data_IF_760415467617
#
_entry.id   IF_760415467617
#
_cell.length_a   1.000
_cell.length_b   1.000
_cell.length_c   1.000
_cell.angle_alpha   90.00
_cell.angle_beta   90.00
_cell.angle_gamma   90.00
#
_symmetry.space_group_name_H-M   'P 1'
#
loop_
_entity.id
_entity.type
_entity.pdbx_description
1 polymer ?
#
# COMPACT_ATOMS: atom_id res chain seq x y z
N UNK A 1 -9.84 2.23 12.17
CA UNK A 1 -10.17 1.20 12.07
C UNK A 1 -8.99 0.23 11.34
N UNK A 2 -9.02 -1.11 11.32
CA UNK A 2 -8.25 -2.37 10.49
C UNK A 2 -8.02 -2.11 9.32
N UNK A 3 -7.28 -1.67 8.18
CA UNK A 3 -7.43 -1.52 6.85
C UNK A 3 -7.57 -2.96 6.57
N UNK A 4 -7.06 -4.08 6.38
CA UNK A 4 -6.98 -5.34 6.22
C UNK A 4 -8.40 -5.95 6.36
N UNK A 5 -9.76 -4.92 7.27
CA UNK A 5 -10.97 -5.46 6.96
C UNK A 5 -11.68 -4.03 6.54
N UNK A 6 -11.15 -3.13 6.05
CA UNK A 6 -11.75 -2.50 5.02
C UNK A 6 -13.07 -2.62 3.62
N UNK A 7 -12.67 -3.62 3.66
CA UNK A 7 -13.71 -4.46 2.12
C UNK A 7 -13.52 -3.35 1.14
N UNK A 8 -12.33 -2.61 1.27
CA UNK A 8 -11.72 -2.33 -0.39
C UNK A 8 -10.95 -3.14 -1.13
N UNK A 9 -11.00 -3.50 -2.48
CA UNK A 9 -10.71 -4.26 -3.26
C UNK A 9 -9.61 -4.48 -3.55
N UNK A 10 -8.61 -2.99 -3.33
CA UNK A 10 -7.01 -3.05 -3.20
C UNK A 10 -6.71 -2.51 -1.96
N UNK A 11 -5.77 -2.82 -1.54
CA UNK A 11 -5.74 -2.96 0.32
C UNK A 11 -3.90 -2.75 0.05
N UNK A 12 -3.67 -1.70 0.51
CA UNK A 12 -1.83 -1.12 -0.14
C UNK A 12 -1.06 -1.58 1.21
N UNK A 13 0.01 -2.15 0.81
CA UNK A 13 1.21 -2.57 2.38
C UNK A 13 2.12 -1.60 2.11
N UNK A 14 3.05 -0.81 2.86
CA UNK A 14 4.54 -0.16 2.59
C UNK A 14 5.32 -1.00 2.67
N UNK A 15 6.40 -1.45 2.27
CA UNK A 15 7.09 -2.17 1.99
C UNK A 15 8.75 -1.65 1.27
N UNK A 16 9.84 -2.60 1.90
CA UNK A 16 11.19 -1.83 1.30
C UNK A 16 11.32 -2.89 -0.44
N UNK A 17 12.58 -2.51 -0.58
CA UNK A 17 12.59 -3.29 -2.22
C UNK A 17 13.56 -4.47 -1.83
N UNK A 18 13.79 -5.19 -0.45
CA UNK A 18 14.49 -6.47 -0.49
C UNK A 18 14.64 -7.55 0.33
N UNK A 19 12.85 -7.32 -0.38
CA UNK A 19 12.44 -8.43 0.41
C UNK A 19 11.70 -9.30 1.81
N UNK A 20 12.15 -7.88 2.56
CA UNK A 20 11.66 -8.30 4.20
C UNK A 20 10.56 -8.07 4.72
N UNK A 21 9.60 -8.39 5.35
CA UNK A 21 8.37 -8.29 5.88
C UNK A 21 8.44 -8.04 7.32
N UNK A 22 9.56 -7.72 8.28
CA UNK A 22 9.84 -8.09 9.80
C UNK A 22 8.98 -7.08 10.71
N UNK A 23 8.49 -5.90 10.37
CA UNK A 23 7.34 -5.12 11.60
C UNK A 23 6.28 -4.43 10.59
N UNK A 24 5.47 -4.21 11.53
CA UNK A 24 4.47 -3.32 11.38
C UNK A 24 3.28 -3.82 9.85
N UNK A 25 2.77 -3.48 9.81
CA UNK A 25 2.06 -3.90 8.91
C UNK A 25 2.02 -4.87 7.67
N UNK A 26 4.00 -4.71 7.52
CA UNK A 26 4.21 -5.58 6.40
C UNK A 26 4.33 -7.27 7.20
N UNK A 27 4.75 -6.53 8.31
CA UNK A 27 4.69 -8.53 9.12
C UNK A 27 3.35 -9.10 9.45
N UNK A 28 2.64 -7.87 9.55
CA UNK A 28 0.87 -8.57 9.62
C UNK A 28 0.01 -9.37 8.46
N UNK A 29 0.97 -8.16 7.14
CA UNK A 29 0.80 -8.87 5.83
C UNK A 29 1.49 -10.38 5.39
N UNK A 30 2.53 -10.42 6.07
CA UNK A 30 3.37 -11.67 5.93
C UNK A 30 2.61 -12.81 6.48
N UNK A 31 2.26 -12.74 7.91
CA UNK A 31 1.24 -13.88 8.98
C UNK A 31 -0.28 -14.41 8.61
N UNK A 32 -0.63 -13.31 7.77
CA UNK A 32 -2.19 -12.93 7.19
C UNK A 32 -2.47 -13.54 6.06
N UNK A 33 -1.72 -13.06 5.00
CA UNK A 33 -1.79 -13.75 3.45
C UNK A 33 -0.20 -13.96 3.17
N UNK A 34 0.32 -15.46 3.54
CA UNK A 34 1.32 -15.89 3.19
C UNK A 34 1.87 -15.85 1.68
N UNK A 35 1.00 -15.86 1.02
CA UNK A 35 0.69 -15.45 -0.51
C UNK A 35 1.62 -14.43 -1.13
N UNK A 36 1.16 -13.65 -0.42
CA UNK A 36 1.42 -11.77 -0.38
C UNK A 36 3.09 -11.91 -0.05
N UNK A 37 3.35 -12.63 0.74
CA UNK A 37 5.31 -12.40 1.37
C UNK A 37 6.06 -13.35 -0.02
N UNK A 38 4.90 -13.86 -0.05
CA UNK A 38 5.88 -15.05 -1.60
C UNK A 38 5.94 -14.33 -2.76
N UNK A 39 4.43 -13.48 -2.96
CA UNK A 39 4.93 -12.78 -4.00
C UNK A 39 5.86 -11.43 -4.05
N UNK A 40 6.20 -11.02 -2.72
CA UNK A 40 6.79 -9.61 -2.99
C UNK A 40 7.95 -10.03 -2.57
N UNK A 41 8.50 -11.10 -2.68
CA UNK A 41 10.05 -11.51 -2.14
C UNK A 41 10.75 -11.66 -3.91
N UNK A 42 9.79 -12.68 -4.43
CA UNK A 42 9.76 -12.91 -6.06
C UNK A 42 9.89 -11.29 -7.29
N UNK A 43 9.03 -10.39 -6.92
CA UNK A 43 9.19 -9.30 -6.80
C UNK A 43 10.30 -8.43 -6.95
N UNK A 44 10.76 -8.55 -5.98
CA UNK A 44 11.70 -8.09 -5.42
C UNK A 44 12.87 -8.54 -6.30
N UNK A 45 13.03 -9.84 -5.84
CA UNK A 45 14.07 -10.43 -6.67
C UNK A 45 14.53 -10.06 -8.29
N UNK A 46 13.33 -10.18 -8.65
CA UNK A 46 12.80 -9.68 -10.21
C UNK A 46 12.91 -7.96 -10.82
N UNK A 47 13.27 -7.32 -10.08
CA UNK A 47 13.06 -5.94 -9.65
C UNK A 47 11.80 -5.48 -10.58
N UNK A 48 10.46 -6.24 -10.49
CA UNK A 48 9.31 -5.98 -11.24
C UNK A 48 8.91 -4.78 -10.30
N UNK A 49 9.26 -4.66 -8.75
CA UNK A 49 9.23 -3.86 -7.38
C UNK A 49 10.05 -3.07 -7.28
N UNK A 50 10.33 -1.50 -7.67
CA UNK A 50 11.76 -0.95 -7.43
C UNK A 50 11.06 0.72 -7.07
N UNK A 51 11.87 1.35 -5.94
CA UNK A 51 11.30 2.72 -5.83
C UNK A 51 10.69 3.57 -6.55
N UNK A 52 9.02 3.89 -6.46
CA UNK A 52 9.09 4.57 -7.20
C UNK A 52 7.73 3.83 -8.36
N UNK A 53 8.20 2.50 -8.20
CA UNK A 53 6.94 1.42 -8.89
C UNK A 53 6.44 0.62 -8.08
N UNK A 54 5.58 0.68 -7.61
CA UNK A 54 4.67 -0.32 -6.63
C UNK A 54 4.11 -1.33 -7.63
N UNK A 55 3.89 -2.77 -7.36
CA UNK A 55 3.72 -3.56 -8.10
C UNK A 55 2.07 -4.31 -7.12
N UNK A 56 1.22 -4.45 -7.93
CA UNK A 56 -0.13 -4.53 -8.00
C UNK A 56 -0.24 -5.92 -8.12
N UNK A 57 -0.66 -6.52 -6.67
CA UNK A 57 -1.01 -8.16 -7.29
C UNK A 57 -2.51 -8.57 -7.08
N UNK A 58 -2.93 -8.68 -8.42
CA UNK A 58 -3.83 -9.44 -8.67
C UNK A 58 -4.47 -10.96 -7.78
N UNK A 59 -4.83 -10.94 -7.25
CA UNK A 59 -4.80 -12.05 -5.80
C UNK A 59 -5.24 -13.52 -6.20
N UNK A 60 -6.54 -12.98 -6.63
CA UNK A 60 -7.31 -14.18 -7.40
C UNK A 60 -7.08 -14.67 -8.79
N UNK A 61 -6.60 -13.81 -9.36
CA UNK A 61 -6.41 -14.56 -10.77
C UNK A 61 -5.08 -15.36 -10.74
N UNK A 62 -3.85 -15.01 -10.34
CA UNK A 62 -2.71 -15.32 -9.66
C UNK A 62 -3.08 -16.80 -8.95
N UNK A 63 -4.09 -16.50 -8.06
CA UNK A 63 -4.14 -17.88 -7.29
C UNK A 63 -4.50 -19.40 -7.88
N UNK A 64 -5.82 -19.02 -8.50
CA UNK A 64 -6.41 -19.69 -9.45
C UNK A 64 -5.39 -20.49 -10.86
N UNK A 65 -4.28 -20.17 -11.01
CA UNK A 65 -3.37 -20.23 -11.78
C UNK A 65 -2.60 -21.00 -11.39
N UNK A 66 -2.02 -21.05 -9.98
CA UNK A 66 -1.13 -21.67 -9.38
C UNK A 66 -1.66 -23.24 -8.79
N UNK A 67 -3.00 -22.70 -8.41
CA UNK A 67 -3.63 -24.07 -7.85
C UNK A 67 -4.19 -25.17 -8.97
N UNK A 68 -4.05 -24.48 -10.13
CA UNK A 68 -5.11 -24.95 -11.12
C UNK A 68 -4.18 -26.73 -10.92
N UNK A 69 -3.30 -27.02 -9.94
CA UNK A 69 -2.89 -28.28 -10.59
C UNK A 69 -2.51 -29.00 -9.19
N UNK A 70 -3.64 -28.33 -7.95
CA UNK A 70 -3.31 -28.73 -6.74
C UNK A 70 -5.05 -28.63 -5.67
N UNK A 71 -5.52 -29.52 -5.29
CA UNK A 71 -6.79 -29.29 -4.29
C UNK A 71 -6.36 -28.54 -3.15
N UNK A 72 -7.25 -27.09 -2.85
CA UNK A 72 -6.87 -26.29 -2.77
C UNK A 72 -6.99 -26.53 -0.91
N UNK A 73 -5.39 -25.53 -0.44
CA UNK A 73 -4.98 -25.98 1.06
C UNK A 73 -5.40 -24.64 1.86
N UNK A 74 -6.20 -23.73 0.75
CA UNK A 74 -5.97 -22.38 1.76
C UNK A 74 -8.02 -22.12 2.30
N UNK A 75 -8.50 -22.72 3.11
CA UNK A 75 -9.96 -22.89 3.72
C UNK A 75 -10.36 -21.62 4.09
N UNK A 76 -9.72 -20.19 4.19
CA UNK A 76 -10.83 -19.02 4.35
C UNK A 76 -9.76 -17.76 3.67
N UNK A 77 -8.85 -18.04 2.51
CA UNK A 77 -8.51 -16.77 2.15
C UNK A 77 -9.33 -16.21 1.14
N UNK A 78 -9.80 -15.16 1.55
CA UNK A 78 -10.65 -13.28 0.83
C UNK A 78 -9.52 -13.70 -0.42
N UNK A 79 -9.56 -14.22 -1.23
CA UNK A 79 -9.17 -14.14 -2.61
C UNK A 79 -9.50 -13.21 -3.39
N UNK A 80 -10.64 -12.31 -3.33
CA UNK A 80 -11.10 -11.06 -4.16
C UNK A 80 -10.53 -9.71 -3.52
N UNK A 81 -9.62 -9.69 -2.66
CA UNK A 81 -8.47 -7.93 -2.38
C UNK A 81 -7.20 -8.63 -2.68
N UNK A 82 -7.36 -7.30 -3.53
CA UNK A 82 -5.83 -7.28 -4.55
C UNK A 82 -5.26 -6.39 -3.03
N UNK A 83 -3.57 -6.96 -3.20
CA UNK A 83 -2.52 -6.13 -2.41
C UNK A 83 -1.57 -5.14 -3.37
N UNK A 84 -1.63 -3.70 -3.37
CA UNK A 84 -0.88 -2.91 -3.54
C UNK A 84 0.54 -2.71 -3.02
N UNK A 85 1.87 -3.50 -3.43
CA UNK A 85 3.13 -3.57 -2.48
C UNK A 85 3.20 -2.37 -2.95
N UNK A 86 3.64 -1.56 -2.20
CA UNK A 86 4.21 -0.20 -2.31
C UNK A 86 5.38 -0.02 -1.45
N UNK A 87 6.49 0.23 -2.63
CA UNK A 87 8.06 0.86 -2.04
C UNK A 87 7.93 2.38 -1.37
N UNK A 88 8.53 2.11 0.08
CA UNK A 88 8.66 3.48 0.53
C UNK A 88 10.06 4.02 0.73
N UNK A 89 11.29 2.44 0.81
CA UNK A 89 12.34 2.91 1.15
C UNK A 89 13.35 1.65 0.30
N UNK A 90 14.30 2.03 0.26
CA UNK A 90 15.05 0.67 -0.53
C UNK A 90 15.53 -0.67 0.65
N UNK A 91 15.59 0.08 1.56
CA UNK A 91 16.43 -1.03 2.59
C UNK A 91 15.46 -0.97 3.75
N UNK A 92 15.32 -1.92 4.49
CA UNK A 92 14.34 -1.56 5.87
C UNK A 92 15.16 -1.12 7.26
N UNK A 93 16.59 -0.75 7.14
CA UNK A 93 17.05 -0.06 7.83
C UNK A 93 17.32 1.31 7.75
N UNK A 94 16.76 1.85 6.68
CA UNK A 94 16.44 2.71 6.23
C UNK A 94 15.38 3.90 6.60
N UNK A 95 15.26 5.11 6.96
CA UNK A 95 14.25 5.78 6.60
C UNK A 95 13.26 6.32 5.03
N UNK A 96 11.92 6.40 5.32
CA UNK A 96 11.26 6.74 3.99
C UNK A 96 11.52 7.82 2.88
N UNK A 97 11.73 7.58 2.06
CA UNK A 97 11.99 8.80 0.92
C UNK A 97 10.73 9.17 0.13
N UNK A 98 10.53 10.49 0.76
CA UNK A 98 9.19 11.35 0.31
C UNK A 98 9.07 11.48 -1.26
N UNK A 99 10.41 11.45 -1.86
CA UNK A 99 10.48 11.61 -3.58
C UNK A 99 9.97 10.14 -3.97
N UNK A 100 10.56 9.07 -3.65
CA UNK A 100 10.20 7.67 -4.06
C UNK A 100 8.11 7.14 -3.84
N UNK A 101 8.13 7.90 -2.92
CA UNK A 101 6.41 7.59 -2.19
C UNK A 101 5.99 8.51 -3.58
N UNK A 102 6.04 10.12 -3.66
CA UNK A 102 5.55 10.81 -4.42
C UNK A 102 5.14 10.01 -6.21
N UNK A 103 6.82 9.45 -6.06
CA UNK A 103 6.87 8.84 -7.78
C UNK A 103 6.10 7.58 -7.53
N UNK A 104 5.57 6.48 -6.73
CA UNK A 104 4.44 5.39 -6.56
C UNK A 104 3.58 6.05 -6.63
N UNK A 105 2.93 7.30 -6.09
CA UNK A 105 1.68 7.91 -6.12
C UNK A 105 1.22 8.49 -7.53
N UNK A 106 2.06 8.70 -8.05
CA UNK A 106 2.02 9.28 -9.37
C UNK A 106 1.61 8.05 -10.49
N UNK A 107 2.30 6.97 -10.34
CA UNK A 107 1.81 5.63 -10.67
C UNK A 107 1.13 5.26 -10.56
N UNK A 108 -0.12 5.36 -9.40
CA UNK A 108 -1.06 4.75 -9.35
C UNK A 108 -1.89 5.77 -10.03
N UNK A 109 -2.24 6.96 -9.67
CA UNK A 109 -2.65 8.29 -10.87
C UNK A 109 -3.07 7.43 -11.77
N UNK A 110 -2.32 7.21 -12.85
CA UNK A 110 -1.54 6.96 -14.18
C UNK A 110 -2.08 5.36 -14.67
N UNK A 111 -1.82 4.34 -13.35
CA UNK A 111 -2.64 3.23 -13.96
C UNK A 111 -3.59 2.72 -13.52
N UNK A 112 -4.30 2.98 -12.34
CA UNK A 112 -5.32 2.77 -11.32
C UNK A 112 -6.37 2.61 -12.73
N UNK A 113 -6.94 3.23 -13.71
CA UNK A 113 -8.12 2.60 -14.16
C UNK A 113 -7.65 1.56 -15.48
N UNK A 114 -6.13 1.72 -15.78
CA UNK A 114 -5.65 -0.16 -16.64
C UNK A 114 -5.31 -1.22 -16.31
N UNK A 115 -4.98 -0.70 -14.88
CA UNK A 115 -5.26 -1.78 -13.81
C UNK A 115 -6.29 -2.15 -12.94
N UNK A 116 -7.25 -1.62 -13.48
CA UNK A 116 -8.76 -1.82 -12.54
C UNK A 116 -9.14 -2.11 -11.03
N UNK A 117 -8.46 -1.37 -10.18
CA UNK A 117 -8.64 -0.47 -9.57
C UNK A 117 -9.82 -0.02 -9.04
N UNK A 118 -10.91 -0.45 -8.42
CA UNK A 118 -12.11 -0.01 -8.20
C UNK A 118 -12.06 1.04 -6.93
N UNK A 119 -11.57 0.30 -5.81
CA UNK A 119 -11.34 1.30 -4.58
C UNK A 119 -9.92 1.11 -4.19
N UNK A 120 -9.63 1.78 -2.97
CA UNK A 120 -8.11 1.35 -2.58
C UNK A 120 -8.14 1.98 -1.22
N UNK A 121 -7.58 1.09 -0.23
CA UNK A 121 -7.24 1.70 1.33
C UNK A 121 -5.52 1.72 1.07
N UNK A 122 -4.96 2.80 1.82
CA UNK A 122 -3.95 3.17 2.28
C UNK A 122 -3.47 3.95 3.49
N UNK A 123 -2.25 3.26 3.87
CA UNK A 123 -2.01 3.39 4.49
C UNK A 123 -1.24 5.07 5.44
N UNK A 124 -0.94 5.48 6.01
CA UNK A 124 -0.45 7.13 5.98
C UNK A 124 1.42 6.52 5.17
N UNK A 125 2.11 6.80 4.59
CA UNK A 125 2.58 6.36 3.86
C UNK A 125 4.53 6.46 4.54
N UNK A 126 4.70 5.85 4.83
CA UNK A 126 6.15 6.04 5.32
C UNK A 126 6.16 6.91 7.15
N UNK A 127 5.42 7.19 7.46
CA UNK A 127 4.75 7.38 8.50
C UNK A 127 5.24 6.20 9.70
N UNK A 128 5.66 6.07 11.10
CA UNK A 128 5.94 5.31 11.81
C UNK A 128 7.45 5.05 11.73
N UNK A 129 7.08 3.83 11.08
CA UNK A 129 8.38 3.06 11.04
C UNK A 129 9.42 3.80 10.12
N UNK A 130 9.05 4.37 8.94
CA UNK A 130 9.78 5.05 8.13
C UNK A 130 10.00 6.42 8.44
N UNK A 131 9.29 6.91 9.78
CA UNK A 131 10.17 8.04 10.08
C UNK A 131 9.27 9.60 9.87
N UNK A 132 8.72 9.34 9.10
CA UNK A 132 8.25 10.57 7.99
C UNK A 132 6.94 11.26 8.68
N UNK A 133 6.81 12.06 8.65
CA UNK A 133 5.55 12.77 9.18
C UNK A 133 4.16 13.44 8.57
N UNK A 134 3.22 12.98 8.98
CA UNK A 134 1.80 13.35 8.56
C UNK A 134 1.57 14.57 7.86
N UNK A 135 1.97 15.37 8.95
CA UNK A 135 2.74 16.61 8.27
C UNK A 135 2.99 17.24 6.37
N UNK A 136 3.56 15.92 6.06
CA UNK A 136 3.98 15.91 4.76
C UNK A 136 3.67 15.20 4.05
N UNK A 137 3.00 14.07 4.43
CA UNK A 137 2.85 12.85 3.65
C UNK A 137 1.52 13.28 4.01
N UNK A 138 0.95 13.67 4.53
CA UNK A 138 -0.81 13.78 4.32
C UNK A 138 -1.67 14.72 3.36
N UNK A 139 -0.48 16.11 3.16
CA UNK A 139 -1.44 16.72 1.73
C UNK A 139 -0.77 16.30 0.43
N UNK A 140 0.55 15.56 0.69
CA UNK A 140 1.22 15.23 -0.77
C UNK A 140 -0.30 13.71 -0.86
N UNK A 141 -0.14 12.92 -0.09
CA UNK A 141 -1.24 11.46 -0.54
C UNK A 141 -2.72 12.16 -0.65
N UNK A 142 -3.67 13.35 -0.36
CA UNK A 142 -3.99 13.64 -0.61
C UNK A 142 -4.37 14.30 -1.70
N UNK A 143 -3.09 14.95 -2.25
CA UNK A 143 -3.42 15.64 -3.46
C UNK A 143 -3.70 14.74 -4.69
N UNK A 144 -2.86 13.63 -4.67
CA UNK A 144 -2.67 12.46 -5.63
C UNK A 144 -3.96 11.50 -5.51
N UNK A 145 -4.33 11.07 -4.46
CA UNK A 145 -5.71 10.41 -4.29
C UNK A 145 -7.14 10.97 -4.35
N UNK A 146 -7.27 12.53 -4.13
CA UNK A 146 -8.35 12.98 -4.70
C UNK A 146 -8.69 13.52 -5.94
N UNK A 147 -7.62 13.52 -6.47
CA UNK A 147 -7.81 12.98 -8.06
C UNK A 147 -8.37 11.98 -8.73
N UNK A 148 -8.25 10.40 -7.76
CA UNK A 148 -9.23 9.94 -8.59
C UNK A 148 -10.41 9.65 -8.62
N UNK A 149 -10.98 9.06 -9.31
CA UNK A 149 -12.30 8.50 -9.54
C UNK A 149 -12.50 7.56 -8.66
N UNK A 150 -12.26 6.95 -7.11
CA UNK A 150 -12.56 5.73 -6.96
C UNK A 150 -12.93 6.00 -5.40
N UNK A 151 -13.26 5.40 -4.69
CA UNK A 151 -13.44 5.68 -3.23
C UNK A 151 -11.95 5.09 -2.70
N UNK A 152 -11.36 6.18 -2.35
CA UNK A 152 -10.11 6.09 -0.90
C UNK A 152 -10.16 6.23 0.39
N UNK A 153 -9.55 5.62 1.18
CA UNK A 153 -9.43 5.31 2.69
C UNK A 153 -7.97 5.90 2.85
N UNK A 154 -7.38 6.53 3.62
CA UNK A 154 -6.28 6.66 4.11
C UNK A 154 -6.43 6.59 5.90
N UNK A 155 -5.51 5.23 6.22
CA UNK A 155 -5.30 4.75 7.45
C UNK A 155 -4.34 5.27 8.50
N UNK A 156 -4.40 6.01 9.36
CA UNK A 156 -3.48 7.03 9.93
C UNK A 156 -2.67 5.67 10.94
N UNK A 157 -1.55 6.31 11.34
CA UNK A 157 -0.62 5.25 12.10
C UNK A 157 -1.61 4.82 14.11
N UNK A 158 -1.83 4.00 14.00
CA UNK A 158 -2.53 3.96 15.81
C UNK A 158 -1.46 4.16 16.60
N UNK A 159 -0.18 4.22 16.64
CA UNK A 159 1.12 4.18 17.43
C UNK A 159 0.75 5.99 17.32
N UNK A 160 0.74 6.35 16.53
CA UNK A 160 1.05 8.23 16.13
C UNK A 160 -0.29 8.87 16.30
N UNK A 161 -0.73 9.71 17.36
CA UNK A 161 -1.76 10.64 17.44
C UNK A 161 -2.05 11.67 16.84
N UNK A 162 -1.84 11.38 15.42
CA UNK A 162 -2.09 12.93 14.44
C UNK A 162 -3.01 14.02 15.20
N UNK A 163 -2.70 15.33 15.33
CA UNK A 163 -2.95 15.93 16.03
C UNK A 163 -4.30 16.47 14.71
N UNK A 164 -5.53 16.80 15.27
CA UNK A 164 -6.66 17.14 14.30
C UNK A 164 -6.70 18.14 13.39
N UNK A 165 -5.47 19.24 13.52
CA UNK A 165 -5.17 20.58 13.48
C UNK A 165 -4.55 20.32 11.19
N UNK A 166 -4.01 18.69 11.96
CA UNK A 166 -3.11 18.33 10.26
C UNK A 166 -4.45 17.45 9.71
N UNK A 167 -5.25 17.29 9.56
CA UNK A 167 -6.61 16.49 9.24
C UNK A 167 -7.94 17.31 8.93
N UNK A 168 -7.66 18.47 8.77
CA UNK A 168 -8.34 19.44 8.49
C UNK A 168 -8.31 19.65 6.82
N UNK A 169 -8.97 19.77 5.98
CA UNK A 169 -9.49 20.34 4.55
C UNK A 169 -8.35 21.16 4.02
N UNK A 170 -8.26 22.15 4.61
CA UNK A 170 -7.02 23.23 4.49
C UNK A 170 -5.94 22.87 4.50
N UNK A 171 -5.48 21.71 5.76
CA UNK A 171 -4.41 21.55 6.15
C UNK A 171 -3.64 20.42 4.74
N UNK A 172 -4.89 19.33 4.32
CA UNK A 172 -4.71 18.99 3.45
C UNK A 172 -4.32 18.75 2.26
N UNK A 173 -4.99 19.94 1.34
CA UNK A 173 -5.73 20.25 0.20
C UNK A 173 -4.95 21.69 0.29
N UNK A 174 -4.87 22.51 0.61
CA UNK A 174 -4.23 23.64 0.81
C UNK A 174 -6.22 24.46 0.81
N UNK A 175 -5.86 25.88 1.77
CA UNK A 175 -6.92 26.70 1.01
C UNK A 175 -7.14 26.95 -0.18
N UNK A 176 -8.54 26.07 -0.28
CA UNK A 176 -8.83 26.05 -1.69
C UNK A 176 -9.43 27.21 -2.56
N UNK A 177 -8.58 27.87 -3.63
CA UNK A 177 -8.87 28.70 -4.56
C UNK A 177 -9.99 28.08 -5.52
#
# INVERSE_FOLDING_TARGET
GDMFFSKMQTVTVSVNCVGVMGKGLASRAKYQFPDVYVRYQDVCRSKRLRMGVPYLYKRESSLEHELADEPSSLPNANLATWFLLFPTKQHWREASVIRGIEEGLQWVRDNYVKEGISSLAMPALGCGLGRLEWRDIGPLMCHYLSALNIPTSIYLPAEQKVPEELLTKESLLGSGS
#
